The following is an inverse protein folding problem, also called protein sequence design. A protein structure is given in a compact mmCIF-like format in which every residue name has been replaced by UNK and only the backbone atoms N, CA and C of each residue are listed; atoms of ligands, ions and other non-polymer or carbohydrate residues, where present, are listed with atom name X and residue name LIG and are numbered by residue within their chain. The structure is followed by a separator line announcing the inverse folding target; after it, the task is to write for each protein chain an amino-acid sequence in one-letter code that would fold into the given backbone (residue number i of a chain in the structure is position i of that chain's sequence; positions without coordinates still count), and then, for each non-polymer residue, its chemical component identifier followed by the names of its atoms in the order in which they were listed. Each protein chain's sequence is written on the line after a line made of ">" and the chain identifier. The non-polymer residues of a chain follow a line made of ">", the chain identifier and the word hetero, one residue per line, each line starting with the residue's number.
data_IF_565263998052
#
_entry.id   IF_565263998052
#
_cell.length_a   1.000
_cell.length_b   1.000
_cell.length_c   1.000
_cell.angle_alpha   90.00
_cell.angle_beta   90.00
_cell.angle_gamma   90.00
#
_symmetry.space_group_name_H-M   'P 1'
#
loop_
_entity.id
_entity.type
_entity.pdbx_description
1 polymer ?
#
# COMPACT_ATOMS: atom_id res chain seq x y z
N UNK A 1 5.83 -19.09 -5.36
CA UNK A 1 5.79 -17.84 -6.09
C UNK A 1 5.79 -18.02 -7.80
N UNK A 2 5.68 -16.81 -8.69
CA UNK A 2 6.36 -17.17 -10.19
C UNK A 2 7.18 -17.50 -10.46
N UNK A 3 8.61 -17.05 -9.25
CA UNK A 3 10.03 -17.45 -9.79
C UNK A 3 10.02 -18.98 -10.03
N UNK A 4 9.58 -19.07 -8.79
CA UNK A 4 9.86 -20.84 -8.74
C UNK A 4 9.30 -21.82 -9.92
N UNK A 5 8.05 -21.49 -11.02
CA UNK A 5 8.01 -22.19 -12.43
C UNK A 5 9.19 -21.92 -13.16
N UNK A 6 10.24 -20.84 -12.63
CA UNK A 6 11.53 -21.08 -14.12
C UNK A 6 12.30 -21.85 -13.25
N UNK A 7 12.83 -21.13 -11.79
CA UNK A 7 14.26 -21.61 -11.40
C UNK A 7 14.28 -22.74 -10.21
N UNK A 8 12.82 -23.26 -9.93
CA UNK A 8 12.77 -24.36 -8.87
C UNK A 8 12.48 -23.97 -7.53
N UNK A 9 11.18 -24.65 -7.07
CA UNK A 9 11.34 -24.31 -5.47
C UNK A 9 12.26 -24.35 -4.69
N UNK A 10 12.12 -23.72 -3.09
CA UNK A 10 12.63 -24.29 -1.70
C UNK A 10 14.21 -23.82 -2.00
N UNK A 11 14.04 -22.17 -3.08
CA UNK A 11 15.45 -22.03 -2.76
C UNK A 11 15.83 -21.06 -1.57
N UNK A 12 17.27 -20.76 -1.42
CA UNK A 12 17.70 -19.72 -0.35
C UNK A 12 17.73 -18.28 -1.20
N UNK A 13 17.58 -17.30 -0.87
CA UNK A 13 17.79 -15.94 -1.21
C UNK A 13 19.65 -15.28 -0.19
N UNK A 14 20.54 -15.31 -0.94
CA UNK A 14 21.74 -15.01 -0.34
C UNK A 14 21.93 -13.44 -0.72
N UNK A 15 21.71 -12.85 0.56
CA UNK A 15 22.14 -11.25 0.28
C UNK A 15 23.39 -10.51 0.45
N UNK A 16 23.84 -9.26 -0.80
CA UNK A 16 25.44 -9.57 -0.81
C UNK A 16 25.35 -8.03 -0.27
N UNK A 17 24.33 -7.40 0.59
CA UNK A 17 24.67 -6.09 0.95
C UNK A 17 23.20 -6.21 2.13
N UNK A 18 23.31 -5.05 3.15
CA UNK A 18 22.77 -4.96 4.14
C UNK A 18 21.29 -4.98 4.36
N UNK A 19 20.87 -4.08 3.26
CA UNK A 19 19.33 -3.85 2.83
C UNK A 19 18.75 -5.11 2.30
N UNK A 20 19.28 -5.88 1.22
CA UNK A 20 19.38 -7.46 1.01
C UNK A 20 19.03 -7.99 2.45
N UNK A 21 19.94 -7.82 3.29
CA UNK A 21 19.83 -8.68 4.22
C UNK A 21 18.36 -8.18 5.11
N UNK A 22 18.19 -7.57 5.34
CA UNK A 22 16.71 -7.00 6.04
C UNK A 22 15.92 -7.53 5.14
N UNK A 23 15.72 -7.03 4.44
CA UNK A 23 14.72 -7.87 3.30
C UNK A 23 14.31 -9.40 3.50
N UNK A 24 15.83 -9.84 3.29
CA UNK A 24 15.58 -11.73 3.34
C UNK A 24 15.07 -12.16 4.76
N UNK A 25 15.84 -11.82 5.73
CA UNK A 25 15.92 -12.34 7.26
C UNK A 25 14.56 -11.47 7.50
N UNK A 26 13.77 -10.07 7.10
CA UNK A 26 13.37 -9.66 8.31
C UNK A 26 11.69 -9.71 7.55
N UNK A 27 11.75 -9.33 6.27
CA UNK A 27 10.65 -9.59 5.76
C UNK A 27 10.16 -10.48 4.91
N UNK A 28 10.91 -11.20 3.82
CA UNK A 28 10.84 -11.95 2.79
C UNK A 28 10.67 -13.86 3.49
N UNK A 29 11.65 -13.82 4.58
CA UNK A 29 11.16 -14.85 5.23
C UNK A 29 9.89 -15.37 6.16
N UNK A 30 9.56 -14.41 6.51
CA UNK A 30 8.52 -13.75 7.60
C UNK A 30 7.09 -14.20 6.68
N UNK A 31 7.06 -13.63 5.65
CA UNK A 31 6.27 -13.52 4.84
C UNK A 31 5.71 -13.48 3.58
N UNK A 32 6.70 -14.62 3.09
CA UNK A 32 6.65 -15.57 1.54
C UNK A 32 5.05 -16.29 1.64
N UNK A 33 4.54 -17.25 2.34
CA UNK A 33 3.73 -18.04 2.59
C UNK A 33 2.50 -17.49 2.62
N UNK A 34 2.34 -16.16 2.92
CA UNK A 34 1.69 -15.36 3.17
C UNK A 34 1.04 -14.84 1.56
N UNK A 35 2.06 -14.53 1.11
CA UNK A 35 1.70 -13.81 -0.28
C UNK A 35 0.97 -14.81 -1.16
N UNK A 36 0.85 -16.13 -1.61
CA UNK A 36 0.02 -16.81 -1.83
C UNK A 36 -1.47 -17.06 -1.40
N UNK A 37 -1.39 -16.46 -0.10
CA UNK A 37 -2.85 -16.27 -0.08
C UNK A 37 -3.69 -15.09 -0.02
N UNK A 38 -3.04 -13.97 -0.48
CA UNK A 38 -3.42 -12.84 -1.26
C UNK A 38 -4.47 -12.61 -2.58
N UNK A 39 -4.95 -12.78 -2.94
CA UNK A 39 -5.75 -13.60 -4.49
C UNK A 39 -5.51 -12.10 -5.05
N UNK A 40 -5.34 -10.81 -4.46
CA UNK A 40 -5.00 -9.69 -5.64
C UNK A 40 -3.63 -9.74 -5.92
N UNK A 41 -2.70 -10.34 -6.13
CA UNK A 41 -1.71 -10.49 -6.25
C UNK A 41 -1.80 -10.88 -7.99
N UNK A 42 -1.69 -11.00 -8.82
CA UNK A 42 -1.06 -10.83 -10.43
C UNK A 42 0.21 -10.72 -10.71
N UNK A 43 0.80 -12.58 -11.20
CA UNK A 43 1.99 -12.46 -11.58
C UNK A 43 2.63 -13.04 -12.27
N UNK A 44 3.59 -12.85 -13.56
CA UNK A 44 4.30 -13.38 -14.33
C UNK A 44 5.64 -13.82 -14.42
N UNK A 45 5.99 -14.62 -14.71
CA UNK A 45 7.58 -15.01 -15.28
C UNK A 45 8.01 -15.36 -16.84
N UNK A 46 8.37 -14.91 -17.31
CA UNK A 46 9.05 -14.74 -18.57
C UNK A 46 10.23 -14.90 -19.13
N UNK A 47 10.75 -15.33 -19.72
CA UNK A 47 12.24 -15.18 -20.67
C UNK A 47 12.10 -13.83 -22.07
N UNK A 48 11.04 -13.64 -22.33
CA UNK A 48 10.99 -12.32 -23.01
C UNK A 48 10.45 -11.39 -22.21
N UNK A 49 11.30 -9.96 -22.53
CA UNK A 49 11.25 -8.56 -21.84
C UNK A 49 10.09 -7.98 -22.26
N UNK A 50 9.52 -8.62 -23.69
CA UNK A 50 7.86 -7.72 -23.93
C UNK A 50 6.71 -8.53 -23.31
N UNK A 51 7.03 -9.80 -23.05
CA UNK A 51 5.49 -10.13 -22.43
C UNK A 51 5.77 -9.57 -21.29
N UNK A 52 6.72 -9.23 -20.78
CA UNK A 52 6.84 -8.95 -19.15
C UNK A 52 6.18 -7.49 -19.13
N UNK A 53 7.01 -6.53 -19.97
CA UNK A 53 6.20 -5.33 -21.00
C UNK A 53 4.97 -5.05 -20.94
N UNK A 54 4.77 -5.97 -21.46
CA UNK A 54 3.04 -5.78 -21.90
C UNK A 54 1.78 -6.77 -20.95
N UNK A 55 2.66 -7.10 -19.62
CA UNK A 55 1.26 -7.56 -18.72
C UNK A 55 1.47 -6.54 -17.83
N UNK A 56 2.84 -5.50 -17.58
CA UNK A 56 2.52 -3.78 -16.93
C UNK A 56 1.97 -2.73 -17.57
N UNK A 57 2.09 -2.98 -19.03
CA UNK A 57 1.43 -1.98 -19.99
C UNK A 57 -0.26 -2.25 -19.41
N UNK A 58 -0.62 -3.54 -19.59
CA UNK A 58 -1.99 -3.86 -19.76
C UNK A 58 -2.93 -3.73 -18.26
N UNK A 59 -2.11 -3.70 -17.36
CA UNK A 59 -2.55 -3.45 -15.77
C UNK A 59 -2.22 -1.83 -15.96
N UNK A 60 -1.90 -0.61 -16.50
CA UNK A 60 -1.71 0.62 -16.45
C UNK A 60 -0.17 1.13 -15.93
N UNK A 61 0.77 0.46 -15.59
CA UNK A 61 2.28 0.80 -15.32
C UNK A 61 2.69 1.30 -16.58
N UNK A 62 3.66 2.17 -16.32
CA UNK A 62 4.81 2.71 -17.61
C UNK A 62 5.94 2.46 -17.08
N UNK A 63 6.46 1.76 -16.33
CA UNK A 63 7.96 1.40 -16.07
C UNK A 63 7.99 0.14 -16.99
N UNK A 64 9.08 -0.09 -17.49
CA UNK A 64 9.31 -1.34 -18.46
C UNK A 64 11.09 -1.34 -18.16
N UNK A 65 11.01 -3.18 -18.71
CA UNK A 65 12.53 -3.48 -18.27
C UNK A 65 12.96 -3.72 -19.19
N UNK A 66 14.34 -3.61 -19.16
CA UNK A 66 15.25 -3.28 -20.75
C UNK A 66 15.32 -4.92 -21.32
N UNK A 67 15.18 -4.94 -22.38
CA UNK A 67 15.56 -5.98 -23.19
C UNK A 67 16.56 -7.22 -22.66
N UNK A 68 15.87 -8.82 -22.74
CA UNK A 68 16.57 -9.68 -21.84
C UNK A 68 17.95 -9.79 -22.87
N UNK A 69 18.84 -10.74 -22.01
CA UNK A 69 19.87 -11.61 -22.77
C UNK A 69 19.06 -12.98 -23.00
N UNK A 70 19.65 -14.09 -23.76
CA UNK A 70 18.95 -15.72 -23.51
C UNK A 70 19.42 -16.53 -22.17
N UNK A 71 20.02 -15.58 -20.82
CA UNK A 71 20.31 -16.33 -20.07
C UNK A 71 19.50 -15.31 -19.01
N UNK A 72 18.71 -15.05 -19.49
CA UNK A 72 18.04 -13.80 -18.33
C UNK A 72 16.48 -14.04 -18.64
N UNK A 73 15.72 -14.23 -17.07
CA UNK A 73 14.29 -14.17 -17.16
C UNK A 73 13.78 -13.28 -16.75
N UNK A 74 12.61 -12.63 -16.35
CA UNK A 74 12.02 -11.40 -15.73
C UNK A 74 10.98 -12.20 -15.29
N UNK A 75 10.54 -11.42 -14.10
CA UNK A 75 9.36 -11.89 -12.94
C UNK A 75 8.48 -10.15 -13.05
N UNK A 76 7.30 -10.30 -13.12
CA UNK A 76 6.45 -9.10 -12.64
C UNK A 76 5.78 -9.52 -11.75
N UNK A 77 5.11 -8.52 -10.73
CA UNK A 77 4.01 -8.74 -9.95
C UNK A 77 3.34 -7.65 -9.60
N UNK A 78 1.51 -7.79 -9.40
CA UNK A 78 1.11 -6.37 -9.74
C UNK A 78 -0.20 -6.54 -8.46
N UNK A 79 -0.10 -5.57 -7.59
CA UNK A 79 -1.02 -5.98 -6.10
C UNK A 79 -2.52 -5.25 -6.86
N UNK A 80 -3.49 -5.75 -6.46
CA UNK A 80 -4.86 -5.02 -7.19
C UNK A 80 -6.28 -4.70 -6.47
N UNK A 81 -6.06 -4.12 -5.35
CA UNK A 81 -6.92 -4.10 -3.86
C UNK A 81 -8.29 -2.89 -3.90
N UNK A 82 -8.89 -2.64 -4.68
CA UNK A 82 -10.24 -1.82 -3.85
C UNK A 82 -10.43 -2.33 -3.02
N UNK A 83 -10.62 -1.02 -2.24
CA UNK A 83 -11.18 -0.91 -0.93
C UNK A 83 -12.51 -0.02 -1.00
N UNK A 84 -13.67 -0.02 -1.06
CA UNK A 84 -14.75 0.45 -0.95
C UNK A 84 -15.09 0.66 0.38
N UNK A 85 -15.34 2.27 1.45
CA UNK A 85 -15.68 2.68 2.71
C UNK A 85 -16.52 1.88 2.63
N UNK A 86 -16.86 1.28 3.93
CA UNK A 86 -18.12 0.82 4.26
C UNK A 86 -19.32 2.36 4.32
N UNK A 87 -19.47 2.93 4.79
CA UNK A 87 -20.24 4.12 4.35
C UNK A 87 -19.25 5.28 3.19
N UNK A 88 -19.72 5.58 2.41
CA UNK A 88 -19.58 6.61 1.47
C UNK A 88 -19.01 8.56 2.26
N UNK A 89 -18.22 8.83 1.83
CA UNK A 89 -17.92 9.76 2.71
C UNK A 89 -18.31 11.11 1.66
N UNK A 90 -18.20 12.29 2.96
CA UNK A 90 -18.64 13.22 1.94
C UNK A 90 -17.46 14.40 1.65
N UNK A 91 -17.77 15.02 0.39
CA UNK A 91 -16.82 15.90 -0.46
C UNK A 91 -16.55 16.99 0.68
N UNK A 92 -14.87 17.40 1.15
CA UNK A 92 -14.98 18.49 2.12
C UNK A 92 -13.86 19.30 1.67
N UNK A 93 -13.45 20.53 2.44
CA UNK A 93 -12.34 21.18 1.87
C UNK A 93 -11.27 20.82 3.03
N UNK A 94 -9.92 21.09 2.88
CA UNK A 94 -9.15 21.02 3.88
C UNK A 94 -8.20 22.40 3.84
N UNK A 95 -7.80 23.28 4.82
CA UNK A 95 -7.12 23.74 4.70
C UNK A 95 -5.94 23.55 5.30
N UNK A 96 -4.47 23.79 4.23
CA UNK A 96 -3.19 23.70 5.05
C UNK A 96 -1.96 24.89 4.47
N UNK A 97 -1.60 25.05 5.31
CA UNK A 97 -0.13 25.93 4.74
C UNK A 97 -0.80 27.08 3.58
N UNK A 98 -2.07 28.19 4.41
CA UNK A 98 -2.97 29.03 3.96
C UNK A 98 -3.58 28.31 2.37
N UNK A 99 -3.37 27.12 1.78
CA UNK A 99 -3.68 26.76 0.51
C UNK A 99 -4.87 25.96 1.09
N UNK A 100 -5.76 26.00 0.06
CA UNK A 100 -7.12 24.93 0.50
C UNK A 100 -7.36 23.58 -0.94
N UNK A 101 -7.41 22.37 0.04
CA UNK A 101 -7.15 21.35 -1.20
C UNK A 101 -8.77 20.21 -0.98
N UNK A 102 -8.73 19.28 -1.68
CA UNK A 102 -10.05 18.57 -2.20
C UNK A 102 -9.67 17.51 -1.01
N UNK A 103 -10.84 16.80 -0.03
CA UNK A 103 -10.71 15.98 1.20
C UNK A 103 -11.90 15.49 1.19
N UNK A 104 -12.26 14.74 2.18
CA UNK A 104 -13.67 13.93 2.41
C UNK A 104 -13.65 13.74 4.13
N UNK A 105 -15.05 14.19 4.43
CA UNK A 105 -15.57 14.06 5.40
C UNK A 105 -16.13 12.84 6.03
N UNK A 106 -15.62 11.41 6.44
CA UNK A 106 -16.63 10.48 7.69
C UNK A 106 -16.73 10.36 8.62
N UNK A 107 -18.42 10.18 8.54
CA UNK A 107 -19.61 10.48 9.64
C UNK A 107 -19.70 9.41 10.14
N UNK A 108 -19.22 8.34 9.80
CA UNK A 108 -19.40 6.93 10.15
C UNK A 108 -18.83 5.76 9.62
N UNK A 109 -18.74 4.65 9.99
CA UNK A 109 -17.22 3.92 9.71
C UNK A 109 -16.02 4.39 9.92
N UNK A 110 -15.56 5.11 10.65
CA UNK A 110 -14.21 5.49 11.30
C UNK A 110 -14.46 4.94 13.00
N UNK A 111 -13.24 4.76 13.54
CA UNK A 111 -12.67 4.16 14.71
C UNK A 111 -11.42 4.84 14.78
N UNK A 112 -10.82 5.44 16.07
CA UNK A 112 -9.95 6.41 16.70
C UNK A 112 -9.34 5.31 17.65
N UNK A 113 -8.09 6.17 17.78
CA UNK A 113 -7.19 5.23 18.55
C UNK A 113 -5.94 6.43 18.77
N UNK A 114 -5.30 6.41 20.06
CA UNK A 114 -4.23 6.63 20.49
C UNK A 114 -2.96 4.98 20.37
N UNK A 115 -1.37 5.77 20.65
CA UNK A 115 -0.50 4.97 20.46
C UNK A 115 0.12 5.46 22.08
N UNK A 116 0.92 4.59 22.53
CA UNK A 116 2.13 5.68 23.33
C UNK A 116 3.42 5.99 22.80
N UNK A 117 3.53 5.08 21.44
CA UNK A 117 4.53 5.04 20.39
C UNK A 117 4.68 6.34 19.32
N UNK A 118 3.23 7.22 19.45
CA UNK A 118 2.78 7.93 18.56
C UNK A 118 1.79 9.21 19.45
N UNK A 119 2.74 10.57 18.85
CA UNK A 119 1.73 11.58 19.51
C UNK A 119 0.67 11.99 19.07
N UNK A 120 0.24 11.79 17.45
CA UNK A 120 -0.92 12.15 16.69
C UNK A 120 -2.22 11.06 16.81
N UNK A 121 -3.16 11.27 17.01
CA UNK A 121 -4.00 10.39 17.20
C UNK A 121 -4.36 9.42 15.50
N UNK A 122 -4.75 8.52 15.98
CA UNK A 122 -4.95 7.37 14.51
C UNK A 122 -6.12 7.43 14.36
N UNK A 123 -6.53 6.96 12.89
CA UNK A 123 -8.07 7.10 12.81
C UNK A 123 -7.96 5.61 11.78
N UNK A 124 -8.85 4.53 11.97
CA UNK A 124 -9.13 3.57 11.13
C UNK A 124 -10.30 3.56 10.38
N UNK A 125 -10.38 3.53 9.33
CA UNK A 125 -11.73 3.71 8.31
C UNK A 125 -12.16 2.05 8.09
N UNK A 126 -13.13 1.79 8.49
CA UNK A 126 -13.60 0.65 7.66
C UNK A 126 -13.73 0.23 6.64
N UNK A 127 -13.77 -1.08 5.75
CA UNK A 127 -13.98 -1.11 4.41
C UNK A 127 -15.28 -2.25 4.10
N UNK A 128 -15.60 -2.39 3.06
CA UNK A 128 -16.96 -3.72 2.92
C UNK A 128 -15.91 -4.78 2.50
N UNK A 129 -14.42 -4.56 2.03
CA UNK A 129 -13.72 -6.09 1.94
C UNK A 129 -13.49 -6.66 3.54
N UNK A 130 -13.58 -6.12 4.60
CA UNK A 130 -12.91 -6.27 6.04
C UNK A 130 -11.61 -5.85 6.01
N UNK A 131 -11.25 -5.57 5.22
CA UNK A 131 -9.61 -4.79 5.12
C UNK A 131 -9.93 -3.44 5.74
N UNK A 132 -9.14 -2.74 6.73
CA UNK A 132 -8.95 -1.30 7.55
C UNK A 132 -7.61 -0.58 6.61
N UNK A 133 -8.08 0.43 6.13
CA UNK A 133 -7.15 1.74 5.74
C UNK A 133 -6.87 3.16 7.64
N UNK A 134 -5.75 2.49 7.77
CA UNK A 134 -5.30 3.15 9.21
C UNK A 134 -4.40 4.94 8.74
N UNK A 135 -5.00 6.16 8.96
CA UNK A 135 -4.87 7.43 8.76
C UNK A 135 -4.08 7.99 10.38
N UNK A 136 -2.61 8.75 9.85
CA UNK A 136 -2.36 9.27 11.32
C UNK A 136 -1.19 10.71 10.78
N UNK A 137 -1.47 11.77 11.38
CA UNK A 137 -0.17 12.41 10.72
C UNK A 137 1.30 12.28 10.99
N UNK A 138 2.34 12.32 10.14
CA UNK A 138 3.72 12.14 9.86
C UNK A 138 4.27 13.13 9.67
N UNK A 139 4.58 14.47 10.19
CA UNK A 139 5.29 15.32 9.02
C UNK A 139 6.20 15.18 8.38
N UNK A 140 7.42 14.36 8.60
CA UNK A 140 8.01 13.66 8.39
C UNK A 140 8.47 12.11 8.47
N UNK A 141 8.42 11.09 7.56
CA UNK A 141 8.80 9.91 7.45
C UNK A 141 9.96 9.23 7.56
N UNK A 142 10.02 8.45 7.62
CA UNK A 142 11.41 7.32 7.57
C UNK A 142 11.39 6.83 6.05
N UNK A 143 12.48 6.30 5.84
CA UNK A 143 12.16 5.89 4.57
C UNK A 143 12.51 4.28 4.12
N UNK A 144 11.84 3.62 2.95
CA UNK A 144 11.87 2.11 3.02
C UNK A 144 11.70 1.40 4.09
N UNK A 145 12.08 0.39 4.40
CA UNK A 145 11.84 -0.68 5.47
C UNK A 145 11.53 0.15 7.05
N UNK A 146 12.13 1.09 7.14
CA UNK A 146 11.83 2.09 8.86
C UNK A 146 10.50 2.47 8.05
N UNK A 147 10.09 3.22 7.37
CA UNK A 147 8.20 3.42 7.45
C UNK A 147 7.82 2.03 7.95
N UNK A 148 7.96 0.69 7.45
CA UNK A 148 6.64 -0.47 8.02
C UNK A 148 7.25 -0.81 9.43
N UNK A 149 8.52 -0.78 10.00
CA UNK A 149 8.92 -0.80 11.61
C UNK A 149 8.14 0.55 12.07
N UNK A 150 7.67 1.71 11.51
CA UNK A 150 7.68 2.51 11.98
C UNK A 150 5.71 2.23 12.81
N UNK A 151 5.05 2.00 11.60
CA UNK A 151 3.54 1.51 11.19
C UNK A 151 3.30 0.35 12.67
N UNK A 152 4.32 -0.84 12.69
CA UNK A 152 4.10 -1.26 13.51
C UNK A 152 4.56 -1.17 14.86
N UNK A 153 5.47 -0.01 15.21
CA UNK A 153 5.54 0.38 16.39
C UNK A 153 4.70 1.06 16.94
N UNK A 154 3.48 1.73 15.88
CA UNK A 154 2.48 2.55 15.85
C UNK A 154 1.74 1.78 16.58
N UNK A 155 1.18 0.27 15.45
CA UNK A 155 0.10 -0.83 15.98
C UNK A 155 0.51 -0.98 16.97
N UNK A 156 1.88 -1.44 17.73
CA UNK A 156 1.68 -2.66 18.99
C UNK A 156 1.48 -1.90 19.77
N UNK A 157 0.56 -0.90 20.08
CA UNK A 157 0.28 -0.10 21.72
C UNK A 157 -1.00 0.79 21.21
N UNK A 158 -1.56 0.67 19.96
CA UNK A 158 -2.99 1.43 19.78
C UNK A 158 -3.86 0.72 20.82
N UNK A 159 -4.56 1.83 21.00
CA UNK A 159 -5.84 1.51 22.92
C UNK A 159 -6.89 2.66 22.18
N UNK A 160 -8.17 2.10 22.36
CA UNK A 160 -9.28 2.76 21.93
C UNK A 160 -9.25 4.18 22.13
N UNK A 161 -9.62 5.07 21.56
CA UNK A 161 -9.91 7.04 21.57
C UNK A 161 -11.14 6.91 21.22
N UNK A 162 -12.22 7.60 22.08
CA UNK A 162 -12.85 8.54 21.97
C UNK A 162 -13.89 9.84 21.53
N UNK A 163 -12.41 10.73 21.75
CA UNK A 163 -12.15 11.96 21.43
C UNK A 163 -12.96 12.72 20.47
N UNK A 164 -12.72 12.03 19.74
CA UNK A 164 -13.41 12.72 18.38
C UNK A 164 -14.61 12.00 17.51
N UNK A 165 -15.68 12.47 16.62
CA UNK A 165 -16.67 11.96 15.79
C UNK A 165 -16.00 11.74 14.66
N UNK A 166 -15.75 12.72 13.60
CA UNK A 166 -15.94 12.81 12.25
C UNK A 166 -14.42 12.84 11.83
N UNK A 167 -14.06 12.26 10.98
CA UNK A 167 -12.69 12.12 10.44
C UNK A 167 -12.88 13.08 8.62
N UNK A 168 -11.66 14.13 8.81
CA UNK A 168 -11.79 14.83 7.71
C UNK A 168 -10.05 14.72 7.29
N UNK A 169 -9.82 14.14 5.85
CA UNK A 169 -8.91 13.82 5.79
C UNK A 169 -8.63 13.89 3.77
N UNK A 170 -7.35 14.73 3.50
CA UNK A 170 -7.51 14.83 2.09
C UNK A 170 -7.66 13.24 1.01
N UNK A 171 -8.05 14.07 -0.09
CA UNK A 171 -7.67 13.17 -1.25
C UNK A 171 -6.50 13.08 -1.72
N UNK A 172 -6.38 12.02 -2.12
CA UNK A 172 -5.24 11.57 -2.67
C UNK A 172 -5.11 11.03 -4.16
N UNK A 173 -4.00 11.21 -4.94
CA UNK A 173 -3.32 10.35 -5.85
C UNK A 173 -1.87 10.18 -6.27
N UNK A 174 -1.34 9.46 -5.69
CA UNK A 174 0.42 9.35 -5.79
C UNK A 174 0.35 8.31 -7.05
N UNK A 175 0.99 8.03 -7.92
CA UNK A 175 2.26 7.87 -8.97
C UNK A 175 3.36 7.95 -8.60
N UNK A 176 3.89 7.11 -8.31
CA UNK A 176 5.66 7.07 -8.03
C UNK A 176 6.27 6.07 -8.49
N UNK A 177 8.14 6.83 -8.90
CA UNK A 177 8.54 5.41 -9.42
C UNK A 177 9.85 5.24 -8.67
N UNK A 178 9.69 4.01 -7.53
CA UNK A 178 10.67 4.04 -6.97
C UNK A 178 11.81 3.10 -7.48
N UNK A 179 13.18 3.58 -6.95
CA UNK A 179 14.19 3.11 -7.13
C UNK A 179 14.39 1.87 -6.38
N UNK A 180 14.21 0.56 -6.74
CA UNK A 180 14.61 -0.54 -6.06
C UNK A 180 16.09 -0.94 -6.65
N UNK A 181 16.47 -0.54 -7.41
CA UNK A 181 18.18 -1.11 -6.89
C UNK A 181 18.95 -1.52 -6.51
N UNK A 182 18.61 -1.30 -4.76
CA UNK A 182 19.01 -1.74 -3.81
C UNK A 182 19.18 -3.53 -3.83
N UNK A 183 17.78 -3.85 -5.04
CA UNK A 183 17.94 -5.50 -5.10
C UNK A 183 18.31 -5.98 -6.00
N UNK A 184 19.52 -5.66 -6.78
CA UNK A 184 20.55 -5.80 -7.99
C UNK A 184 21.54 -6.31 -7.34
N UNK A 185 22.05 -7.85 -7.67
CA UNK A 185 23.13 -8.61 -7.43
C UNK A 185 22.40 -9.04 -5.93
N UNK A 186 21.04 -9.47 -5.98
CA UNK A 186 20.70 -10.08 -4.61
C UNK A 186 20.61 -11.93 -5.77
N UNK A 187 21.32 -12.91 -4.88
CA UNK A 187 21.72 -14.03 -5.53
C UNK A 187 20.80 -15.10 -4.83
N UNK A 188 20.67 -15.98 -5.92
CA UNK A 188 20.33 -17.59 -5.57
C UNK A 188 20.78 -18.77 -6.45
N UNK A 189 20.76 -20.06 -5.94
CA UNK A 189 21.00 -20.83 -6.65
C UNK A 189 19.62 -21.73 -7.49
N UNK A 190 19.45 -22.11 -8.81
CA UNK A 190 17.95 -22.62 -9.04
C UNK A 190 17.95 -24.23 -8.32
N UNK A 191 17.33 -24.52 -7.95
CA UNK A 191 16.95 -25.89 -8.14
C UNK A 191 18.09 -26.82 -9.19
N UNK A 192 18.61 -26.88 -10.25
CA UNK A 192 19.61 -27.76 -11.44
C UNK A 192 20.73 -27.26 -10.53
N UNK A 193 20.97 -26.28 -9.33
CA UNK A 193 22.35 -26.27 -9.23
C UNK A 193 22.99 -24.85 -9.94
N UNK A 194 22.24 -24.30 -11.41
CA UNK A 194 23.16 -23.10 -11.79
C UNK A 194 22.67 -21.59 -10.74
N UNK A 195 23.54 -20.83 -10.19
CA UNK A 195 23.46 -19.33 -9.63
C UNK A 195 22.57 -18.86 -10.39
N UNK A 196 21.38 -17.67 -10.03
CA UNK A 196 21.23 -16.92 -10.86
C UNK A 196 21.29 -15.60 -9.69
N UNK A 197 20.97 -14.38 -10.23
CA UNK A 197 20.86 -13.35 -9.50
C UNK A 197 20.17 -12.26 -10.19
N UNK A 198 19.10 -10.97 -9.54
CA UNK A 198 18.64 -9.79 -10.17
C UNK A 198 19.26 -9.00 -10.89
N UNK A 199 19.42 -8.89 -11.80
CA UNK A 199 19.87 -7.80 -13.09
C UNK A 199 19.57 -6.69 -13.35
N UNK A 200 18.08 -6.83 -13.12
CA UNK A 200 16.61 -5.36 -12.62
C UNK A 200 16.27 -5.16 -11.85
N UNK A 201 15.64 -4.25 -11.30
CA UNK A 201 14.50 -4.22 -10.68
C UNK A 201 13.93 -2.85 -10.32
N UNK A 202 12.61 -2.86 -10.81
CA UNK A 202 11.81 -2.03 -10.97
C UNK A 202 10.62 -1.65 -10.60
N UNK A 203 9.89 -0.71 -9.43
CA UNK A 203 9.20 -0.33 -8.82
C UNK A 203 7.83 0.72 -9.16
N UNK A 204 7.11 0.59 -9.56
CA UNK A 204 5.86 1.76 -9.27
C UNK A 204 5.03 1.73 -8.83
N UNK A 205 4.02 2.69 -7.45
CA UNK A 205 3.17 2.77 -6.60
C UNK A 205 2.10 3.62 -6.95
N UNK A 206 1.09 3.10 -7.15
CA UNK A 206 -0.08 3.74 -7.97
C UNK A 206 -0.98 3.93 -6.68
N UNK A 207 -1.42 4.86 -5.68
CA UNK A 207 -2.32 4.90 -4.87
C UNK A 207 -3.17 6.71 -4.20
N UNK A 208 -4.78 6.12 -4.81
CA UNK A 208 -5.53 6.68 -5.21
C UNK A 208 -6.38 6.40 -3.67
N UNK A 209 -6.77 7.75 -3.15
CA UNK A 209 -8.19 7.60 -2.02
C UNK A 209 -8.58 8.98 -2.57
N UNK A 210 -10.30 9.08 -2.49
CA UNK A 210 -11.31 9.84 -2.76
C UNK A 210 -12.36 9.61 -1.98
N UNK A 211 -14.14 10.20 -2.21
CA UNK A 211 -14.92 9.85 -1.23
C UNK A 211 -15.37 8.52 -1.61
N UNK A 212 -15.65 7.48 -1.84
CA UNK A 212 -15.95 6.37 -2.29
C UNK A 212 -15.27 5.27 -2.02
N UNK A 213 -13.65 5.45 -1.50
CA UNK A 213 -12.69 4.44 -1.75
C UNK A 213 -11.31 4.72 -1.68
N UNK A 214 -10.37 3.64 -0.99
CA UNK A 214 -9.34 3.75 -1.84
C UNK A 214 -8.84 2.70 -2.57
N UNK A 215 -8.42 2.68 -3.79
CA UNK A 215 -8.20 2.31 -5.76
C UNK A 215 -7.15 1.25 -5.29
N UNK A 216 -7.07 0.47 -5.38
CA UNK A 216 -7.12 -0.28 -7.08
C UNK A 216 -8.28 -1.24 -7.14
N UNK A 217 -8.72 -2.60 -7.66
CA UNK A 217 -9.48 -3.23 -8.25
C UNK A 217 -10.88 -3.37 -7.48
N UNK A 218 -12.05 -2.38 -8.18
CA UNK A 218 -13.44 -2.46 -7.81
C UNK A 218 -14.75 -3.39 -7.56
N UNK A 219 -16.10 -3.31 -6.60
CA UNK A 219 -17.55 -3.10 -6.55
C UNK A 219 -18.32 -3.39 -4.95
N UNK A 220 -19.30 -2.91 -5.33
CA UNK A 220 -20.21 -2.09 -4.16
C UNK A 220 -21.32 -2.49 -3.52
N UNK A 221 -22.09 -1.82 -2.55
CA UNK A 221 -22.78 -1.53 -1.56
C UNK A 221 -23.40 -0.30 -0.29
N UNK A 222 -24.73 -0.36 0.42
CA UNK A 222 -24.94 0.25 1.09
C UNK A 222 -25.50 0.17 2.35
N UNK A 223 -25.66 1.19 3.43
CA UNK A 223 -26.79 1.08 4.60
C UNK A 223 -26.94 2.30 5.51
N UNK A 224 -27.68 2.50 6.54
CA UNK A 224 -28.10 3.55 6.76
C UNK A 224 -28.68 3.58 8.33
N UNK A 225 -28.18 4.88 9.39
CA UNK A 225 -28.38 4.25 10.94
C UNK A 225 -29.06 5.35 11.67
N UNK A 226 -29.16 5.73 12.65
CA UNK A 226 -30.33 6.42 13.24
C UNK A 226 -29.45 7.16 14.77
N UNK A 227 -29.98 8.66 14.85
CA UNK A 227 -29.34 9.51 15.92
C UNK A 227 -30.11 9.05 17.49
N UNK A 228 -29.08 9.64 18.33
CA UNK A 228 -29.00 10.00 19.62
C UNK A 228 -28.58 11.53 19.32
N UNK A 229 -29.30 12.43 20.34
CA UNK A 229 -28.92 13.78 20.80
C UNK A 229 -27.69 13.36 21.81
N UNK A 230 -26.10 13.12 21.24
CA UNK A 230 -24.92 13.91 21.96
C UNK A 230 -24.42 14.97 21.80
N UNK A 231 -23.41 15.96 22.47
CA UNK A 231 -23.05 17.06 22.10
C UNK A 231 -21.96 16.58 21.26
N UNK A 232 -21.67 17.24 20.02
CA UNK A 232 -20.75 17.14 18.88
C UNK A 232 -19.37 16.97 19.39
N UNK A 233 -18.45 15.90 19.07
CA UNK A 233 -17.45 15.96 19.03
C UNK A 233 -16.75 16.63 18.36
N UNK A 234 -14.98 17.07 18.79
CA UNK A 234 -14.28 17.46 17.55
C UNK A 234 -14.15 16.60 16.11
N UNK A 235 -13.86 17.34 14.97
CA UNK A 235 -13.23 16.34 14.15
C UNK A 235 -11.92 15.95 14.19
N UNK A 236 -11.68 14.92 14.10
CA UNK A 236 -10.03 14.57 13.35
C UNK A 236 -10.04 15.14 12.42
N UNK A 237 -8.97 15.99 12.12
CA UNK A 237 -8.64 16.71 10.69
C UNK A 237 -7.31 16.39 10.51
N UNK A 238 -6.83 15.43 9.64
CA UNK A 238 -5.31 15.37 8.72
C UNK A 238 -5.05 16.34 7.62
N UNK A 239 -4.75 17.69 8.77
CA UNK A 239 -4.02 19.09 7.68
C UNK A 239 -2.58 19.38 7.69
N UNK A 240 -2.13 18.26 7.73
CA UNK A 240 -0.56 18.41 7.61
C UNK A 240 0.04 17.11 6.82
N UNK A 241 1.04 16.44 6.42
CA UNK A 241 1.66 15.49 5.65
C UNK A 241 1.66 14.22 6.73
N UNK A 242 0.88 12.96 6.00
CA UNK A 242 0.61 11.58 7.26
C UNK A 242 1.12 10.30 6.61
N UNK A 243 0.89 10.07 7.45
CA UNK A 243 1.37 8.11 6.69
C UNK A 243 -0.12 7.56 6.83
N UNK A 244 -0.63 6.58 5.73
CA UNK A 244 -1.32 6.00 5.56
C UNK A 244 -0.90 4.32 5.23
N UNK A 245 -2.23 3.27 5.65
CA UNK A 245 -1.79 1.79 5.69
C UNK A 245 -2.74 1.14 5.72
N UNK A 246 -2.48 -0.12 4.62
CA UNK A 246 -3.80 -1.04 4.60
C UNK A 246 -3.39 -2.54 5.62
N UNK A 247 -3.98 -2.59 6.84
CA UNK A 247 -4.65 -4.09 6.93
C UNK A 247 -5.76 -5.15 6.76
N UNK A 248 -4.84 -6.00 6.68
CA UNK A 248 -5.77 -7.26 6.48
C UNK A 248 -5.67 -8.49 7.61
N UNK A 249 -6.81 -8.47 7.90
CA UNK A 249 -6.82 -9.78 9.15
C UNK A 249 -6.10 -10.99 8.29
N UNK A 250 -5.29 -11.32 9.46
CA UNK A 250 -4.94 -12.41 9.57
C UNK A 250 -3.55 -12.53 8.40
N UNK A 251 -2.83 -11.68 7.91
CA UNK A 251 -1.64 -11.17 7.87
C UNK A 251 -0.75 -10.63 8.54
N UNK A 252 0.64 -10.95 8.61
CA UNK A 252 1.44 -10.60 9.58
C UNK A 252 1.67 -9.14 9.82
N UNK A 253 1.99 -8.13 8.14
CA UNK A 253 2.87 -6.89 8.14
C UNK A 253 1.20 -5.97 7.18
N UNK A 254 1.03 -4.83 7.02
CA UNK A 254 0.13 -4.13 6.76
C UNK A 254 0.75 -4.48 4.87
N UNK A 255 -0.31 -4.47 4.27
CA UNK A 255 -0.37 -4.55 2.45
C UNK A 255 0.20 -3.54 1.65
N UNK A 256 0.39 -2.19 2.57
CA UNK A 256 0.99 -0.82 1.79
C UNK A 256 0.57 0.13 2.96
N UNK A 257 2.12 0.46 2.67
CA UNK A 257 2.61 1.71 3.52
C UNK A 257 3.18 3.10 2.34
N UNK A 258 1.82 3.83 2.84
CA UNK A 258 2.67 5.43 2.05
C UNK A 258 2.74 6.43 3.40
N UNK A 259 3.49 7.25 2.71
CA UNK A 259 3.71 8.16 3.34
C UNK A 259 3.19 9.60 2.11
N UNK A 260 2.36 10.41 2.90
CA UNK A 260 1.31 11.21 1.98
C UNK A 260 1.82 12.72 2.02
N UNK A 261 2.45 13.91 1.18
CA UNK A 261 2.31 14.99 1.32
C UNK A 261 1.66 15.56 0.61
N UNK A 262 1.84 17.39 0.56
CA UNK A 262 0.74 17.88 -0.20
C UNK A 262 0.75 17.84 -1.57
N UNK A 263 1.86 17.15 -2.01
CA UNK A 263 1.95 17.19 -3.83
C UNK A 263 1.25 15.81 -3.93
N UNK A 264 0.65 15.62 -3.48
CA UNK A 264 -0.18 14.21 -3.34
C UNK A 264 -1.60 14.64 -3.36
N UNK A 265 -1.64 15.69 -2.81
CA UNK A 265 -3.56 15.82 -2.07
C UNK A 265 -4.46 16.54 -3.88
N UNK A 266 -5.07 15.85 -4.38
CA UNK A 266 -5.85 16.66 -5.37
C UNK A 266 -6.59 15.07 -5.67
N UNK A 267 -8.20 15.78 -6.01
CA UNK A 267 -9.23 14.54 -6.14
C UNK A 267 -8.54 13.64 -7.37
N UNK A 268 -8.31 12.09 -7.46
CA UNK A 268 -8.45 11.48 -8.57
C UNK A 268 -9.25 11.50 -9.53
N UNK A 269 -10.83 11.78 -9.54
CA UNK A 269 -11.66 11.85 -10.07
C UNK A 269 -12.18 10.74 -9.66
N UNK A 270 -12.75 9.93 -11.11
CA UNK A 270 -13.62 8.49 -11.08
C UNK A 270 -12.33 7.33 -10.61
N UNK A 271 -12.48 6.43 -9.84
CA UNK A 271 -11.95 5.43 -9.28
C UNK A 271 -11.60 4.05 -10.77
N UNK A 272 -11.71 4.57 -11.73
CA UNK A 272 -12.02 3.89 -13.16
C UNK A 272 -10.40 2.75 -13.22
N UNK A 273 -10.29 1.71 -13.83
CA UNK A 273 -9.18 0.60 -15.01
C UNK A 273 -9.84 0.98 -16.47
N UNK A 274 -9.16 0.89 -17.03
CA UNK A 274 -9.28 0.70 -18.52
C UNK A 274 -9.18 -1.03 -18.37
N UNK A 275 -10.43 -1.64 -18.13
CA UNK A 275 -10.26 -2.93 -19.39
C UNK A 275 -11.49 -2.73 -20.47
N UNK A 276 -10.26 -3.03 -21.48
CA UNK A 276 -11.00 -3.81 -22.43
C UNK A 276 -10.70 -4.64 -22.59
#
# INVERSE_FOLDING_TARGET
>A
MKADDIIGEGRVWIPQNQTQKVFVDDYYTSTKDEIEGVPEIESLASWEADEINKFLADHGFSIKLDPFTPETFGVAAVLNLLMEWLQEAVPAEIRSGGKTFDGMRMEEGVKFFTSPNHPDPIAQIATKGGDSVFVTIQQSAPTGFELVSLVEQIESGMERCWDFGDLLVPMVDIDEKVDISWLIELRTVASWGQPARVTQAKQQTMFKMNQRGALLKSAAAAAVSLEMCAMPKPDLVIDRPFVAWIRREGLLRPLVVAHVTEEAWKDPGDLVGHSE
#
